data_IF_639882127854
#
_entry.id   IF_639882127854
#
_cell.length_a   1.000
_cell.length_b   1.000
_cell.length_c   1.000
_cell.angle_alpha   90.00
_cell.angle_beta   90.00
_cell.angle_gamma   90.00
#
_symmetry.space_group_name_H-M   'P 1'
#
loop_
_entity.id
_entity.type
_entity.pdbx_description
1 polymer ?
#
# COMPACT_ATOMS: atom_id res chain seq x y z
N UNK A 1 -6.59 -11.80 11.17
CA UNK A 1 -5.91 -10.49 11.59
C UNK A 1 -5.68 -9.64 10.82
N UNK A 2 -4.52 -10.08 9.58
CA UNK A 2 -3.50 -9.31 8.55
C UNK A 2 -4.93 -9.21 7.66
N UNK A 3 -5.51 -10.20 7.33
CA UNK A 3 -6.52 -9.26 5.85
C UNK A 3 -7.25 -8.16 6.26
N UNK A 4 -7.84 -8.32 7.44
CA UNK A 4 -8.67 -6.94 8.06
C UNK A 4 -8.13 -5.84 7.72
N UNK A 5 -6.90 -5.77 8.47
CA UNK A 5 -5.42 -4.48 8.53
C UNK A 5 -5.56 -4.04 7.40
N UNK A 6 -5.62 -4.91 5.98
CA UNK A 6 -4.79 -4.92 4.75
C UNK A 6 -6.02 -4.02 4.02
N UNK A 7 -7.13 -4.71 4.03
CA UNK A 7 -8.90 -3.87 3.59
C UNK A 7 -8.82 -2.52 4.75
N UNK A 8 -8.74 -2.38 5.62
CA UNK A 8 -8.93 -0.79 6.01
C UNK A 8 -7.88 -0.24 5.73
N UNK A 9 -6.72 -0.55 5.48
CA UNK A 9 -5.49 0.15 5.15
C UNK A 9 -5.99 1.12 3.53
N UNK A 10 -6.36 -0.09 2.74
CA UNK A 10 -6.23 -0.06 1.35
C UNK A 10 -7.76 1.14 1.44
N UNK A 11 -8.23 0.76 2.10
CA UNK A 11 -9.89 1.85 1.76
C UNK A 11 -9.43 3.35 2.75
N UNK A 12 -8.40 3.56 4.12
CA UNK A 12 -8.34 4.40 4.11
C UNK A 12 -7.67 5.19 3.12
N UNK A 13 -6.33 4.59 2.20
CA UNK A 13 -5.99 4.87 0.90
C UNK A 13 -6.74 5.50 -0.18
N UNK A 14 -8.01 4.94 -0.34
CA UNK A 14 -8.42 4.85 -1.42
C UNK A 14 -9.04 6.34 -1.16
N UNK A 15 -10.11 6.48 0.35
CA UNK A 15 -10.83 7.61 1.15
C UNK A 15 -9.70 8.63 0.94
N UNK A 16 -8.17 9.11 1.01
CA UNK A 16 -7.33 9.81 0.85
C UNK A 16 -7.30 10.74 -0.84
N UNK A 17 -6.92 9.42 -1.26
CA UNK A 17 -7.35 9.49 -2.97
C UNK A 17 -8.74 10.35 -3.12
N UNK A 18 -9.34 9.40 -3.09
CA UNK A 18 -10.83 10.29 -3.11
C UNK A 18 -11.18 11.97 -2.49
N UNK A 19 -10.88 11.41 -1.21
CA UNK A 19 -10.70 13.05 -0.66
C UNK A 19 -9.49 14.25 -1.49
N UNK A 20 -8.85 13.84 -2.19
CA UNK A 20 -7.52 14.92 -3.07
C UNK A 20 -8.47 15.19 -4.19
N UNK A 21 -9.70 14.69 -4.69
CA UNK A 21 -10.36 14.72 -6.07
C UNK A 21 -11.16 16.58 -5.75
N UNK A 22 -12.28 16.16 -4.68
CA UNK A 22 -12.74 17.57 -4.02
C UNK A 22 -12.05 18.77 -3.62
N UNK A 23 -10.78 18.37 -3.27
CA UNK A 23 -9.52 19.40 -3.05
C UNK A 23 -9.25 19.68 -4.30
N UNK A 24 -8.70 19.53 -4.77
CA UNK A 24 -8.22 19.69 -6.81
C UNK A 24 -9.92 20.40 -7.49
N UNK A 25 -10.57 20.36 -7.40
CA UNK A 25 -12.10 20.91 -8.06
C UNK A 25 -12.04 21.87 -7.32
N UNK A 26 -12.33 22.47 -5.98
CA UNK A 26 -12.24 23.43 -5.19
C UNK A 26 -11.14 24.17 -5.63
N UNK A 27 -10.29 23.90 -5.52
CA UNK A 27 -8.80 24.50 -5.90
C UNK A 27 -9.06 25.43 -7.03
N UNK A 28 -9.60 24.19 -9.08
CA UNK A 28 -9.99 25.07 -9.61
C UNK A 28 -10.97 25.60 -10.02
N UNK A 29 -12.04 25.37 -9.04
CA UNK A 29 -13.47 26.38 -8.90
C UNK A 29 -13.14 27.66 -8.53
N UNK A 30 -12.44 28.26 -7.51
CA UNK A 30 -11.79 28.66 -6.84
C UNK A 30 -10.74 29.87 -7.57
N UNK A 31 -10.53 29.16 -8.63
CA UNK A 31 -9.27 29.83 -9.57
C UNK A 31 -10.02 30.24 -10.76
N UNK A 32 -11.38 30.37 -10.85
CA UNK A 32 -12.53 30.61 -12.15
C UNK A 32 -13.37 31.89 -11.23
N UNK A 33 -13.44 32.22 -9.88
CA UNK A 33 -13.95 33.12 -9.27
C UNK A 33 -12.85 34.24 -9.57
N UNK A 34 -12.97 35.33 -9.69
CA UNK A 34 -12.68 36.34 -9.66
C UNK A 34 -12.78 37.28 -8.80
N UNK A 35 -12.10 36.91 -7.14
CA UNK A 35 -12.78 37.25 -6.02
C UNK A 35 -11.03 37.77 -5.62
N UNK A 36 -10.79 39.08 -5.79
CA UNK A 36 -9.31 39.42 -5.21
C UNK A 36 -8.30 39.27 -3.98
N UNK A 37 -9.17 38.23 -3.09
CA UNK A 37 -8.71 37.17 -2.47
C UNK A 37 -7.81 36.36 -2.29
N UNK A 38 -7.55 35.70 -3.65
CA UNK A 38 -7.66 34.70 -3.47
C UNK A 38 -6.39 34.22 -3.82
N UNK A 39 -5.20 35.68 -4.14
CA UNK A 39 -3.86 35.01 -4.15
C UNK A 39 -3.20 34.84 -2.42
N UNK A 40 -4.04 35.60 -1.20
CA UNK A 40 -3.62 35.09 0.22
C UNK A 40 -3.79 33.67 0.79
N UNK A 41 -4.67 33.15 0.51
CA UNK A 41 -5.34 31.49 0.48
C UNK A 41 -4.27 30.70 -0.56
N UNK A 42 -3.66 30.93 -1.81
CA UNK A 42 -3.33 29.84 -2.39
C UNK A 42 -1.77 29.56 -2.22
N UNK A 43 -1.34 30.68 -2.20
CA UNK A 43 0.57 30.54 -1.38
C UNK A 43 0.24 29.36 -0.12
N UNK A 44 -0.19 29.52 1.18
CA UNK A 44 -0.04 28.83 2.01
C UNK A 44 -0.63 27.35 1.87
N UNK A 45 -1.67 27.25 0.37
CA UNK A 45 -2.17 25.89 0.02
C UNK A 45 -1.17 24.81 -0.84
N UNK A 46 -0.32 25.29 -1.80
CA UNK A 46 0.57 25.30 -2.25
C UNK A 46 2.00 24.58 -1.38
N UNK A 47 1.97 25.50 -0.39
CA UNK A 47 2.88 25.11 0.84
C UNK A 47 2.16 24.11 1.80
N UNK A 48 1.47 23.84 2.04
CA UNK A 48 0.76 22.90 2.38
C UNK A 48 0.47 21.52 1.70
N UNK A 49 0.42 21.83 0.61
CA UNK A 49 0.39 20.67 -0.22
C UNK A 49 1.83 19.53 -0.24
N UNK A 50 2.91 20.84 -0.66
CA UNK A 50 4.26 20.15 -0.34
C UNK A 50 4.72 19.84 1.00
N UNK A 51 4.19 19.97 1.66
CA UNK A 51 4.92 19.79 2.98
C UNK A 51 4.10 18.20 3.38
N UNK A 52 2.98 18.08 3.02
CA UNK A 52 1.99 16.79 2.96
C UNK A 52 2.66 15.89 1.93
N UNK A 53 3.07 15.92 1.03
CA UNK A 53 4.20 15.58 0.52
C UNK A 53 5.69 14.84 0.66
N UNK A 54 6.48 15.78 1.01
CA UNK A 54 7.97 15.32 2.60
C UNK A 54 7.15 14.49 3.58
N UNK A 55 6.11 14.93 4.38
CA UNK A 55 6.01 14.20 4.99
C UNK A 55 5.00 12.66 5.17
N UNK A 56 4.83 12.66 3.30
CA UNK A 56 3.97 10.92 3.00
C UNK A 56 5.46 10.18 2.63
N UNK A 57 6.24 10.78 1.83
CA UNK A 57 7.48 10.35 1.28
C UNK A 57 8.50 9.28 2.24
N UNK A 58 8.46 9.38 2.94
CA UNK A 58 9.91 8.66 3.78
C UNK A 58 8.99 7.23 4.13
N UNK A 59 7.58 6.93 4.53
CA UNK A 59 6.57 5.91 4.76
C UNK A 59 6.95 4.69 3.68
N UNK A 60 6.82 4.89 2.65
CA UNK A 60 6.92 3.65 2.16
C UNK A 60 8.53 3.13 1.53
N UNK A 61 9.25 3.94 2.49
CA UNK A 61 10.97 4.03 1.89
C UNK A 61 11.21 3.07 3.15
N UNK A 62 10.90 3.13 4.18
CA UNK A 62 10.83 2.54 5.43
C UNK A 62 10.55 1.01 5.18
N UNK A 63 9.13 1.06 4.46
CA UNK A 63 8.33 -0.07 4.51
C UNK A 63 9.34 -1.00 3.40
N UNK A 64 9.78 -0.57 2.45
CA UNK A 64 11.14 -1.25 1.36
C UNK A 64 11.79 -1.84 2.27
N UNK A 65 12.57 -0.96 2.87
CA UNK A 65 13.96 -1.04 3.78
C UNK A 65 13.84 -2.70 4.30
N UNK A 66 12.83 -2.73 5.05
CA UNK A 66 12.50 -2.96 6.49
C UNK A 66 11.85 -4.58 5.66
N UNK A 67 11.13 -4.92 4.62
CA UNK A 67 11.15 -6.15 4.08
C UNK A 67 11.85 -6.43 3.24
N UNK A 68 13.01 -5.74 2.52
CA UNK A 68 14.00 -6.36 1.98
C UNK A 68 14.40 -7.56 1.85
N UNK A 69 14.87 -7.44 3.17
CA UNK A 69 15.82 -8.72 3.42
C UNK A 69 14.64 -9.87 4.14
N UNK A 70 15.33 -10.93 4.22
CA UNK A 70 13.96 -12.30 4.08
C UNK A 70 14.19 -13.37 2.97
N UNK A 71 13.33 -14.24 3.29
CA UNK A 71 12.45 -15.15 2.51
C UNK A 71 12.59 -16.59 2.17
N UNK A 72 11.91 -17.24 2.19
CA UNK A 72 11.63 -18.75 2.60
C UNK A 72 12.75 -19.34 1.29
N UNK A 73 13.92 -20.21 2.33
CA UNK A 73 14.54 -20.76 0.93
C UNK A 73 13.68 -22.26 1.16
N UNK A 74 13.84 -22.86 -1.08
CA UNK A 74 13.14 -23.63 -0.93
C UNK A 74 14.07 -25.55 -0.80
N UNK A 75 13.87 -25.75 -0.55
CA UNK A 75 14.54 -27.58 0.00
C UNK A 75 14.11 -28.21 -0.90
N UNK A 76 14.88 -28.96 -1.53
CA UNK A 76 15.47 -30.18 -3.12
C UNK A 76 14.22 -31.75 -2.35
N UNK A 77 13.30 -31.54 -3.09
CA UNK A 77 12.77 -32.42 -2.96
C UNK A 77 10.64 -32.17 -1.73
N UNK A 78 10.60 -30.47 -1.73
CA UNK A 78 9.71 -30.54 -0.91
C UNK A 78 8.68 -29.57 -1.43
N UNK A 79 7.28 -29.42 -1.43
CA UNK A 79 6.77 -28.66 -1.94
C UNK A 79 6.63 -27.01 -0.92
N UNK A 80 6.76 -27.60 0.08
CA UNK A 80 7.16 -25.70 0.79
C UNK A 80 8.25 -25.16 1.29
N UNK A 81 8.59 -24.24 1.77
CA UNK A 81 9.53 -23.54 2.15
C UNK A 81 10.04 -23.12 3.14
N UNK A 82 11.23 -23.28 3.99
CA UNK A 82 11.74 -23.31 5.16
C UNK A 82 12.07 -21.69 5.33
N UNK A 83 11.86 -21.39 7.10
CA UNK A 83 12.45 -19.92 7.34
C UNK A 83 13.39 -19.75 8.53
N UNK A 84 14.13 -19.19 8.09
CA UNK A 84 15.15 -19.02 9.40
C UNK A 84 14.85 -17.86 9.92
N UNK A 85 15.22 -17.56 11.36
CA UNK A 85 14.72 -16.03 11.97
C UNK A 85 16.07 -15.06 11.15
N UNK A 86 17.35 -15.27 11.08
CA UNK A 86 18.53 -14.70 11.02
C UNK A 86 18.68 -14.22 9.41
N UNK A 87 17.21 -14.55 8.33
CA UNK A 87 17.34 -14.26 7.19
C UNK A 87 16.71 -12.87 6.87
N UNK A 88 15.77 -12.51 8.05
CA UNK A 88 15.07 -11.15 8.11
C UNK A 88 15.98 -9.71 9.03
N UNK A 89 15.05 -8.59 8.77
CA UNK A 89 15.62 -7.20 8.98
C UNK A 89 16.05 -7.28 10.35
N UNK A 90 16.97 -6.91 11.14
CA UNK A 90 17.10 -6.77 12.47
C UNK A 90 15.76 -6.07 13.33
N UNK A 91 15.57 -5.01 12.35
CA UNK A 91 13.91 -4.43 12.84
C UNK A 91 12.87 -5.51 13.50
N UNK A 92 12.23 -6.65 12.21
CA UNK A 92 11.65 -7.25 12.37
C UNK A 92 11.69 -8.24 13.38
N UNK A 93 13.03 -9.06 13.34
CA UNK A 93 13.47 -9.58 14.48
C UNK A 93 13.12 -9.16 15.49
N UNK A 94 13.99 -7.82 16.32
CA UNK A 94 13.58 -7.26 17.62
C UNK A 94 12.19 -7.49 18.19
N UNK A 95 11.31 -7.20 17.08
CA UNK A 95 9.75 -7.47 17.46
C UNK A 95 9.52 -8.72 17.92
N UNK A 96 9.76 -9.39 17.26
CA UNK A 96 9.60 -10.99 18.12
C UNK A 96 10.13 -12.17 19.09
N UNK A 97 11.80 -11.34 19.11
CA UNK A 97 12.35 -11.65 20.35
C UNK A 97 11.87 -11.10 21.75
N UNK A 98 11.27 -9.83 21.45
CA UNK A 98 10.54 -9.50 22.41
C UNK A 98 9.41 -10.16 23.17
N UNK A 99 9.38 -11.01 24.30
CA UNK A 99 8.35 -11.64 24.93
C UNK A 99 7.02 -11.38 25.17
N UNK A 100 7.10 -10.07 25.82
CA UNK A 100 5.57 -9.18 25.91
C UNK A 100 4.57 -9.22 23.86
N UNK A 101 5.03 -9.11 23.19
CA UNK A 101 5.00 -9.18 21.82
C UNK A 101 4.97 -10.35 21.52
N UNK A 102 5.38 -11.02 21.60
CA UNK A 102 5.52 -12.83 21.04
C UNK A 102 3.81 -12.96 21.87
N UNK A 103 3.69 -13.25 23.05
CA UNK A 103 2.51 -13.89 23.63
C UNK A 103 0.95 -13.61 22.78
N UNK A 104 1.30 -12.38 22.70
CA UNK A 104 -0.08 -11.40 21.79
C UNK A 104 0.07 -12.40 20.19
N UNK A 105 1.01 -12.48 19.25
CA UNK A 105 1.10 -12.98 18.67
C UNK A 105 0.50 -14.63 18.56
N UNK A 106 1.36 -15.21 19.57
CA UNK A 106 1.16 -16.59 19.94
C UNK A 106 -0.24 -16.83 19.98
N UNK A 107 -0.92 -16.01 21.30
CA UNK A 107 -2.34 -16.83 21.36
C UNK A 107 -3.30 -16.38 20.33
N UNK A 108 -3.11 -15.34 19.62
CA UNK A 108 -3.61 -15.32 17.92
C UNK A 108 -3.25 -16.55 17.01
N UNK A 109 -2.24 -17.02 17.18
CA UNK A 109 -2.16 -18.40 16.16
C UNK A 109 -2.94 -19.51 16.73
N UNK A 110 -2.45 -19.27 18.23
CA UNK A 110 -3.59 -20.49 18.85
C UNK A 110 -4.78 -20.22 18.71
N UNK A 111 -5.20 -19.32 18.48
CA UNK A 111 -7.00 -18.90 18.42
C UNK A 111 -7.09 -19.05 17.20
N UNK A 112 -6.43 -19.00 16.26
CA UNK A 112 -6.76 -19.17 14.43
C UNK A 112 -7.09 -20.11 13.65
N UNK A 113 -6.78 -21.31 14.66
CA UNK A 113 -6.96 -22.74 14.42
C UNK A 113 -6.14 -23.25 12.93
N UNK A 114 -5.10 -22.29 12.66
CA UNK A 114 -4.16 -22.35 11.17
C UNK A 114 -3.67 -24.40 11.27
N UNK A 115 -3.23 -24.01 12.51
CA UNK A 115 -2.65 -25.97 12.49
C UNK A 115 -3.45 -27.35 12.85
N UNK A 116 -4.83 -26.72 12.75
CA UNK A 116 -5.69 -28.18 13.64
C UNK A 116 -6.20 -29.11 12.52
N UNK A 117 -5.54 -28.66 11.40
CA UNK A 117 -6.56 -29.64 10.46
C UNK A 117 -4.77 -30.46 10.05
N UNK A 118 -3.56 -29.62 10.02
CA UNK A 118 -2.26 -30.40 9.45
C UNK A 118 -1.78 -31.10 10.16
N UNK A 119 -2.00 -31.02 12.54
CA UNK A 119 -1.72 -31.84 13.01
C UNK A 119 -1.69 -33.13 13.10
N UNK A 120 -3.02 -33.86 12.06
CA UNK A 120 -2.98 -35.19 11.59
C UNK A 120 -2.66 -35.54 10.16
N UNK A 121 -1.93 -34.88 9.39
CA UNK A 121 -0.99 -35.23 8.55
C UNK A 121 0.15 -36.36 8.33
N UNK A 122 0.14 -37.13 7.26
CA UNK A 122 1.19 -38.52 7.00
C UNK A 122 2.43 -37.56 7.06
N UNK A 123 3.85 -38.11 7.06
CA UNK A 123 4.68 -37.49 7.11
C UNK A 123 5.04 -36.86 5.51
N UNK A 124 4.03 -37.98 4.40
CA UNK A 124 4.00 -37.93 3.31
C UNK A 124 3.45 -36.52 2.62
N UNK A 125 2.34 -36.32 3.47
CA UNK A 125 1.34 -35.27 2.87
C UNK A 125 2.22 -33.48 3.84
N UNK A 126 3.11 -33.80 4.52
CA UNK A 126 4.17 -32.73 4.86
C UNK A 126 5.18 -31.94 3.64
N UNK A 127 5.17 -32.90 3.13
CA UNK A 127 6.33 -32.82 2.05
C UNK A 127 5.45 -32.50 0.66
N UNK A 128 4.77 -32.87 0.45
CA UNK A 128 4.25 -32.69 -0.81
C UNK A 128 2.87 -31.65 -0.86
N UNK A 129 2.35 -31.25 0.50
CA UNK A 129 1.40 -30.42 0.36
C UNK A 129 2.23 -29.07 0.11
N UNK A 130 1.55 -27.93 -0.15
CA UNK A 130 2.32 -26.80 -0.63
C UNK A 130 1.00 -26.03 1.07
N UNK A 131 2.50 -25.28 2.01
CA UNK A 131 1.66 -25.22 3.26
C UNK A 131 1.84 -23.05 2.95
N UNK A 132 1.43 -22.60 4.01
CA UNK A 132 1.60 -21.05 4.27
C UNK A 132 3.03 -21.12 4.97
N UNK A 133 3.35 -19.78 5.36
CA UNK A 133 4.66 -19.99 6.17
C UNK A 133 4.25 -19.92 7.55
N UNK A 134 3.28 -19.80 8.16
CA UNK A 134 2.79 -20.04 9.15
C UNK A 134 2.60 -21.05 9.40
N UNK A 135 2.23 -22.01 8.25
CA UNK A 135 2.26 -23.52 8.30
C UNK A 135 3.36 -24.54 8.41
N UNK A 136 3.77 -24.08 7.52
CA UNK A 136 5.53 -24.33 7.56
C UNK A 136 6.30 -24.20 8.77
N UNK A 137 6.18 -23.29 9.39
CA UNK A 137 7.27 -23.23 10.72
C UNK A 137 6.65 -23.32 12.05
N UNK A 138 5.43 -23.80 12.17
CA UNK A 138 4.63 -23.69 13.11
C UNK A 138 3.98 -24.77 13.36
N UNK A 139 3.59 -25.69 12.22
CA UNK A 139 2.93 -26.77 12.68
C UNK A 139 3.17 -28.25 12.28
N UNK A 140 4.51 -28.03 11.82
CA UNK A 140 5.13 -29.49 11.41
C UNK A 140 6.80 -29.35 12.37
N UNK A 141 7.03 -31.01 12.75
CA UNK A 141 8.26 -30.60 12.90
C UNK A 141 9.36 -30.66 12.36
N UNK A 142 10.58 -29.70 12.88
CA UNK A 142 11.91 -28.98 11.64
C UNK A 142 12.27 -30.31 11.39
N UNK A 143 12.48 -29.80 10.45
CA UNK A 143 13.73 -31.15 9.20
C UNK A 143 14.52 -31.57 9.60
N UNK A 144 15.36 -30.38 9.91
CA UNK A 144 16.71 -30.63 10.54
C UNK A 144 17.05 -31.78 11.42
N UNK A 145 16.02 -32.02 12.79
CA UNK A 145 15.79 -32.52 13.74
C UNK A 145 15.98 -34.00 13.85
N UNK A 146 17.06 -34.76 14.13
CA UNK A 146 17.42 -36.36 14.66
C UNK A 146 16.66 -37.22 15.69
N UNK A 147 15.60 -37.34 15.51
CA UNK A 147 14.66 -37.95 16.22
C UNK A 147 15.27 -39.39 17.11
N UNK A 148 15.99 -40.02 16.15
CA UNK A 148 16.45 -41.28 16.29
C UNK A 148 18.07 -41.12 16.63
N UNK A 149 18.51 -39.99 17.42
CA UNK A 149 19.91 -40.32 17.62
C UNK A 149 20.59 -38.98 18.99
N UNK A 150 20.88 -39.33 20.47
CA UNK A 150 20.37 -38.65 21.58
C UNK A 150 21.94 -37.66 21.40
N UNK A 151 22.76 -37.99 20.65
CA UNK A 151 24.17 -37.71 20.58
C UNK A 151 24.50 -36.56 19.46
N UNK A 152 23.94 -35.73 19.43
CA UNK A 152 24.47 -34.50 18.26
C UNK A 152 23.71 -33.23 18.53
N UNK A 153 24.54 -32.20 18.74
CA UNK A 153 24.38 -30.86 18.72
C UNK A 153 23.19 -30.57 17.39
N UNK A 154 21.90 -30.69 18.17
CA UNK A 154 20.72 -30.37 17.18
C UNK A 154 20.66 -28.63 17.31
N UNK A 155 19.39 -28.23 16.54
CA UNK A 155 19.20 -26.97 17.05
C UNK A 155 18.27 -26.54 18.16
N UNK A 156 18.36 -25.28 18.46
CA UNK A 156 17.61 -25.19 19.82
C UNK A 156 15.99 -25.92 19.55
N UNK A 157 15.52 -25.75 18.24
CA UNK A 157 14.16 -25.93 18.08
C UNK A 157 13.78 -27.37 17.85
N UNK A 158 14.97 -28.04 18.30
CA UNK A 158 14.09 -29.19 18.06
C UNK A 158 13.89 -29.95 19.49
N UNK A 159 14.15 -28.83 20.57
CA UNK A 159 14.41 -29.33 21.86
C UNK A 159 12.61 -28.47 22.64
N UNK A 160 12.22 -27.53 21.85
CA UNK A 160 10.90 -27.07 21.92
C UNK A 160 9.74 -27.14 21.15
N UNK A 161 10.22 -28.14 20.29
CA UNK A 161 9.13 -29.33 19.75
C UNK A 161 8.04 -29.97 20.52
N UNK A 162 6.83 -29.97 20.25
CA UNK A 162 6.19 -31.08 21.23
C UNK A 162 4.93 -31.49 20.13
N UNK A 163 4.41 -32.95 20.76
CA UNK A 163 3.59 -33.05 19.10
C UNK A 163 1.97 -32.76 20.21
N UNK A 164 1.91 -31.58 21.28
CA UNK A 164 0.66 -31.80 21.65
C UNK A 164 0.20 -30.65 20.91
N UNK A 165 -1.24 -30.90 20.22
CA UNK A 165 -1.67 -29.60 19.15
C UNK A 165 -1.79 -28.32 19.83
N UNK A 166 -1.41 -28.46 21.57
CA UNK A 166 -1.44 -26.81 22.02
C UNK A 166 0.00 -25.94 22.37
N UNK A 167 0.85 -27.11 22.02
CA UNK A 167 2.15 -26.02 22.33
C UNK A 167 3.00 -26.52 20.96
N UNK A 168 2.70 -27.26 20.34
CA UNK A 168 3.62 -27.61 18.41
C UNK A 168 5.25 -26.65 18.83
N UNK A 169 5.57 -26.16 17.21
CA UNK A 169 6.21 -25.24 18.18
C UNK A 169 6.29 -23.76 17.94
N UNK A 170 5.44 -23.62 18.44
CA UNK A 170 4.74 -21.87 18.64
C UNK A 170 6.23 -20.76 19.45
N UNK A 171 7.25 -21.63 20.43
CA UNK A 171 8.35 -20.77 21.04
C UNK A 171 9.15 -21.12 19.85
N UNK A 172 9.38 -21.98 19.01
CA UNK A 172 10.31 -21.87 18.23
C UNK A 172 10.96 -20.72 17.44
N UNK A 173 11.95 -21.00 16.92
CA UNK A 173 12.73 -19.79 16.10
C UNK A 173 11.67 -19.76 14.42
N UNK A 174 12.07 -21.03 13.96
CA UNK A 174 11.11 -21.20 12.68
C UNK A 174 9.87 -21.06 12.76
N UNK A 175 9.09 -20.98 13.54
CA UNK A 175 7.71 -20.24 13.74
C UNK A 175 7.57 -18.38 13.85
N UNK A 176 8.72 -18.08 14.50
CA UNK A 176 8.76 -16.62 14.38
C UNK A 176 9.15 -16.48 13.03
N UNK A 177 10.09 -17.41 12.66
CA UNK A 177 10.27 -16.45 11.21
C UNK A 177 8.70 -17.29 10.13
N UNK A 178 8.50 -18.13 10.59
CA UNK A 178 7.19 -18.00 9.27
C UNK A 178 5.82 -16.85 9.75
N UNK A 179 5.97 -16.22 10.69
CA UNK A 179 5.29 -15.18 11.35
C UNK A 179 5.75 -13.65 10.60
N UNK A 180 7.08 -13.81 10.41
CA UNK A 180 8.02 -12.99 9.71
C UNK A 180 7.41 -12.69 8.66
N UNK A 181 7.62 -14.01 7.90
CA UNK A 181 7.49 -13.78 6.00
C UNK A 181 5.97 -13.74 6.08
N UNK A 182 4.83 -13.58 6.52
CA UNK A 182 3.58 -13.60 6.80
C UNK A 182 3.47 -12.10 6.41
N UNK A 183 3.55 -11.51 7.58
CA UNK A 183 3.96 -10.34 7.87
C UNK A 183 4.83 -9.30 6.97
N UNK A 184 5.61 -10.02 6.52
CA UNK A 184 6.74 -8.70 5.46
C UNK A 184 5.87 -8.83 3.62
N UNK A 185 5.44 -10.21 3.33
CA UNK A 185 4.59 -10.47 2.51
C UNK A 185 3.56 -9.26 2.54
N UNK A 186 2.91 -9.31 3.32
CA UNK A 186 1.47 -8.13 3.48
C UNK A 186 2.49 -6.46 3.75
N UNK A 187 3.14 -6.17 4.62
CA UNK A 187 3.66 -4.98 4.07
C UNK A 187 4.44 -5.03 2.98
N UNK A 188 5.15 -5.52 3.11
CA UNK A 188 5.06 -5.36 0.83
C UNK A 188 4.11 -5.09 -0.02
N UNK A 189 3.09 -5.71 0.35
CA UNK A 189 1.91 -5.48 -0.63
C UNK A 189 1.47 -3.87 -0.52
N UNK A 190 1.49 -3.31 1.02
CA UNK A 190 1.37 -2.44 0.99
C UNK A 190 1.93 -1.54 1.31
N UNK A 191 3.46 -1.76 1.22
CA UNK A 191 4.53 -0.40 0.78
C UNK A 191 4.14 -0.36 -0.78
N UNK A 192 3.91 -1.33 -2.00
CA UNK A 192 3.62 -1.10 -3.18
C UNK A 192 2.67 -0.16 -3.59
N UNK A 193 1.34 -0.87 -2.74
CA UNK A 193 -0.06 0.24 -2.64
C UNK A 193 0.45 1.65 -2.81
N UNK A 194 1.19 1.86 -1.47
CA UNK A 194 1.75 3.17 -0.67
C UNK A 194 2.19 4.07 -2.15
N UNK A 195 3.60 3.08 -2.59
CA UNK A 195 4.12 4.05 -3.44
C UNK A 195 3.20 4.14 -4.82
N UNK A 196 2.31 3.74 -5.06
CA UNK A 196 1.40 4.04 -6.68
C UNK A 196 0.58 4.71 -6.08
N UNK A 197 -0.04 5.14 -4.77
CA UNK A 197 -0.39 6.33 -4.61
C UNK A 197 -0.12 7.37 -3.87
N UNK A 198 1.31 7.65 -3.52
CA UNK A 198 2.79 8.58 -3.80
C UNK A 198 2.83 9.25 -5.42
N UNK A 199 3.02 8.62 -6.40
CA UNK A 199 3.07 8.75 -7.38
C UNK A 199 1.68 9.68 -7.92
N UNK A 200 0.59 8.82 -8.03
CA UNK A 200 -0.51 9.43 -8.22
C UNK A 200 -1.13 11.44 -7.53
N UNK A 201 -0.57 11.26 -6.60
CA UNK A 201 -0.41 12.09 -5.23
C UNK A 201 0.41 13.16 -6.05
N UNK A 202 1.77 12.96 -6.60
CA UNK A 202 2.87 13.69 -7.09
C UNK A 202 2.35 14.20 -8.17
N UNK A 203 1.49 13.08 -9.69
CA UNK A 203 1.00 13.94 -10.69
C UNK A 203 -0.04 14.89 -10.55
N UNK A 204 -1.21 14.46 -9.39
CA UNK A 204 -1.73 15.36 -9.45
C UNK A 204 -0.99 16.80 -8.98
N UNK A 205 -0.53 17.09 -7.77
CA UNK A 205 0.30 18.52 -7.67
C UNK A 205 1.06 18.92 -8.38
N UNK A 206 1.61 18.14 -9.81
CA UNK A 206 1.87 18.63 -10.74
C UNK A 206 0.82 19.60 -11.70
N UNK A 207 0.16 18.91 -12.07
CA UNK A 207 -1.22 19.16 -12.96
C UNK A 207 -1.59 20.59 -12.16
N UNK A 208 -2.03 20.33 -10.83
CA UNK A 208 -2.68 21.52 -10.14
C UNK A 208 -1.53 22.79 -10.25
N UNK A 209 -0.37 22.63 -9.82
CA UNK A 209 0.87 23.73 -10.18
C UNK A 209 0.94 24.62 -11.62
N UNK A 210 0.96 23.34 -12.78
CA UNK A 210 0.99 23.45 -13.93
C UNK A 210 -0.46 24.71 -14.74
N UNK A 211 -1.71 23.79 -13.98
CA UNK A 211 -3.11 24.61 -14.36
C UNK A 211 -2.87 26.35 -13.82
N UNK A 212 -1.86 26.21 -12.33
CA UNK A 212 -2.10 27.71 -11.71
C UNK A 212 -0.90 28.33 -12.49
N UNK A 213 0.29 27.76 -12.63
CA UNK A 213 1.15 28.74 -13.25
C UNK A 213 0.59 29.44 -14.87
N UNK A 214 -0.47 28.68 -15.77
CA UNK A 214 -0.79 28.96 -16.53
C UNK A 214 -2.12 30.21 -16.40
N UNK A 215 -2.50 30.17 -15.46
CA UNK A 215 -3.69 31.08 -15.10
C UNK A 215 -3.37 32.54 -14.49
N UNK A 216 -2.22 32.24 -14.02
CA UNK A 216 -1.29 33.78 -13.13
C UNK A 216 -0.86 34.09 -15.04
N UNK A 217 -0.31 33.35 -15.47
CA UNK A 217 0.20 33.76 -17.26
C UNK A 217 -0.36 34.62 -17.59
N UNK A 218 -1.84 34.45 -17.94
CA UNK A 218 -2.94 35.19 -18.67
C UNK A 218 -3.13 36.29 -18.16
N UNK A 219 -2.98 36.72 -16.81
CA UNK A 219 -3.29 37.83 -15.86
C UNK A 219 -2.24 39.02 -16.40
N UNK A 220 -1.09 38.47 -16.05
CA UNK A 220 -0.05 39.14 -16.41
C UNK A 220 0.28 39.70 -18.52
N UNK A 221 -0.01 38.71 -18.71
CA UNK A 221 0.45 38.95 -20.67
C UNK A 221 -1.00 40.03 -20.92
N UNK A 222 -1.97 39.83 -19.89
CA UNK A 222 -3.47 41.09 -20.55
C UNK A 222 -4.00 41.90 -19.34
N UNK A 223 -2.85 43.09 -19.39
CA UNK A 223 -3.00 43.75 -18.18
C UNK A 223 -4.26 44.96 -18.06
N UNK A 224 -5.46 44.67 -17.79
CA UNK A 224 -6.83 44.91 -18.00
C UNK A 224 -6.44 46.22 -18.83
N UNK A 225 -7.15 45.58 -19.79
CA UNK A 225 -6.78 47.18 -21.55
C UNK A 225 -8.20 46.30 -21.72
N UNK A 226 -9.40 47.28 -21.44
CA UNK A 226 -10.64 46.84 -22.30
C UNK A 226 -11.66 45.80 -21.87
N UNK A 227 -12.92 45.56 -21.41
CA UNK A 227 -13.54 44.79 -20.82
C UNK A 227 -14.45 44.76 -22.65
N UNK A 228 -13.86 43.79 -23.38
CA UNK A 228 -14.91 43.11 -24.08
C UNK A 228 -14.91 41.95 -23.67
N UNK A 229 -15.79 42.15 -23.04
CA UNK A 229 -16.77 40.70 -23.33
C UNK A 229 -17.44 40.37 -24.55
N UNK A 230 -16.41 40.14 -25.75
CA UNK A 230 -16.92 39.60 -26.51
C UNK A 230 -18.22 38.37 -26.10
N UNK A 231 -19.23 38.63 -25.87
CA UNK A 231 -20.28 37.61 -26.13
C UNK A 231 -19.84 36.35 -27.25
N UNK A 232 -19.65 35.33 -27.09
CA UNK A 232 -19.55 34.15 -28.37
C UNK A 232 -20.79 33.84 -28.16
N UNK A 233 -21.29 34.82 -29.23
CA UNK A 233 -22.89 34.37 -29.92
C UNK A 233 -21.48 33.04 -30.66
N UNK A 234 -22.69 31.71 -30.35
CA UNK A 234 -22.13 31.20 -30.89
C UNK A 234 -22.56 30.82 -32.69
N UNK A 235 -21.39 30.94 -33.59
CA UNK A 235 -20.89 30.85 -35.02
C UNK A 235 -22.32 30.40 -35.58
N UNK A 236 -23.28 29.25 -35.08
CA UNK A 236 -24.16 29.23 -36.02
C UNK A 236 -25.69 30.05 -36.68
N UNK A 237 -25.45 30.88 -35.83
CA UNK A 237 -26.58 31.96 -36.11
C UNK A 237 -26.46 32.80 -37.03
N UNK A 238 -25.28 32.90 -37.55
CA UNK A 238 -24.65 33.91 -38.97
C UNK A 238 -25.07 32.84 -39.98
N UNK A 239 -24.63 31.62 -40.14
CA UNK A 239 -25.19 30.91 -41.25
C UNK A 239 -26.75 30.80 -41.77
N UNK A 240 -27.17 30.62 -41.05
CA UNK A 240 -28.90 30.80 -40.61
C UNK A 240 -29.15 31.94 -40.87
N UNK A 241 -29.15 32.80 -40.80
CA UNK A 241 -29.78 34.57 -40.94
C UNK A 241 -28.91 34.87 -42.30
N UNK A 242 -27.86 34.62 -42.72
CA UNK A 242 -27.67 34.81 -44.29
C UNK A 242 -28.29 34.18 -45.24
N UNK A 243 -28.45 32.68 -44.84
CA UNK A 243 -29.22 31.91 -45.66
C UNK A 243 -30.76 32.35 -45.88
N UNK A 244 -31.13 32.89 -44.70
CA UNK A 244 -32.87 33.18 -44.88
C UNK A 244 -32.52 34.86 -45.19
N UNK A 245 -31.54 35.34 -45.44
CA UNK A 245 -32.43 37.23 -45.44
C UNK A 245 -31.43 36.94 -47.31
N UNK A 246 -30.59 36.37 -48.15
CA UNK A 246 -30.80 36.08 -49.39
C UNK A 246 -32.08 35.22 -49.75
N UNK A 247 -32.50 34.95 -49.08
CA UNK A 247 -33.79 33.76 -49.60
C UNK A 247 -35.22 34.85 -50.02
N UNK A 248 -35.16 35.75 -49.05
CA UNK A 248 -36.25 37.22 -48.92
C UNK A 248 -35.79 38.26 -50.04
N UNK A 249 -34.96 38.26 -50.51
CA UNK A 249 -34.49 39.48 -51.81
C UNK A 249 -35.15 38.20 -53.01
N UNK A 250 -35.21 37.49 -53.09
CA UNK A 250 -35.62 36.49 -54.22
C UNK A 250 -36.61 36.27 -54.33
N UNK A 251 -37.85 36.51 -53.80
CA UNK A 251 -39.46 36.36 -53.75
C UNK A 251 -40.24 37.99 -53.60
N UNK A 252 -39.37 39.15 -53.91
CA UNK A 252 -40.65 40.25 -54.10
C UNK A 252 -39.52 40.91 -55.21
#
# INVERSE_FOLDING_TARGET
MSRFSNTVIGLLNLFTLLASIPIIGGALWLARSSATCESFLQTPLLVIGFVVLILYWPSPIFGFIVTGAGGGMNVSGRAYNEYHLEDYSPWLRKRVEDPKYWMTIRSCILGSKTCRDIVMWSPVDYLTKDMSPIQSGCCKPPSECSYGMTMMTQDLDCYKWSNDPSTLCYECDSCKAGVLENVRRDWRKLSVLNVIMTLLLIGIYCIGCCAFRNTRRSETDYPYGENQMSKIRPRWDFFWWRWWHDRRHQLY
#
